data_IF_502615939128
#
_entry.id   IF_502615939128
#
_cell.length_a   1.000
_cell.length_b   1.000
_cell.length_c   1.000
_cell.angle_alpha   90.00
_cell.angle_beta   90.00
_cell.angle_gamma   90.00
#
_symmetry.space_group_name_H-M   'P 1'
#
loop_
_entity.id
_entity.type
_entity.pdbx_description
1 polymer ?
#
# COMPACT_ATOMS: atom_id res chain seq x y z
N UNK A 1 12.61 -9.20 -9.40
CA UNK A 1 12.56 -7.65 -9.01
C UNK A 1 12.00 -7.32 -8.02
N UNK A 2 11.90 -6.18 -7.31
CA UNK A 2 11.91 -5.90 -6.05
C UNK A 2 10.08 -5.63 -5.61
N UNK A 3 9.01 -6.40 -6.18
CA UNK A 3 7.81 -5.70 -6.33
C UNK A 3 7.21 -6.70 -4.59
N UNK A 4 8.08 -8.00 -5.05
CA UNK A 4 7.18 -8.65 -3.33
C UNK A 4 7.53 -7.75 -2.05
N UNK A 5 8.51 -7.37 -2.34
CA UNK A 5 9.12 -6.38 -0.79
C UNK A 5 8.66 -5.16 -0.71
N UNK A 6 8.33 -4.10 -1.88
CA UNK A 6 7.64 -3.60 -1.74
C UNK A 6 6.21 -3.10 -1.24
N UNK A 7 5.37 -4.33 -1.67
CA UNK A 7 4.23 -4.96 -1.61
C UNK A 7 3.96 -4.96 0.12
N UNK A 8 5.42 -6.03 0.42
CA UNK A 8 5.25 -6.08 1.85
C UNK A 8 5.47 -5.00 2.90
N UNK A 9 6.08 -3.80 2.47
CA UNK A 9 6.45 -2.91 3.24
C UNK A 9 4.69 -2.06 3.54
N UNK A 10 4.08 -1.92 2.36
CA UNK A 10 2.85 -1.46 2.04
C UNK A 10 2.11 -2.06 3.30
N UNK A 11 1.76 -3.44 3.22
CA UNK A 11 1.14 -4.10 4.21
C UNK A 11 1.39 -4.25 5.51
N UNK A 12 2.77 -3.71 5.96
CA UNK A 12 3.14 -3.17 7.18
C UNK A 12 2.91 -2.22 7.84
N UNK A 13 2.44 -1.21 6.76
CA UNK A 13 2.39 0.31 7.21
C UNK A 13 0.74 0.33 7.64
N UNK A 14 -0.04 -0.81 6.32
CA UNK A 14 -1.99 -0.83 6.11
C UNK A 14 -1.69 -1.56 7.57
N UNK A 15 -1.07 -2.27 8.01
CA UNK A 15 -1.38 -3.27 9.35
C UNK A 15 -1.17 -2.54 10.28
N UNK A 16 0.28 -2.14 10.27
CA UNK A 16 0.88 -2.17 11.91
C UNK A 16 1.40 -0.51 11.85
N UNK A 17 0.46 0.23 11.46
CA UNK A 17 0.47 1.94 11.70
C UNK A 17 -0.94 2.71 11.23
N UNK A 18 -0.67 3.78 11.74
CA UNK A 18 -2.06 4.83 11.39
C UNK A 18 -1.76 5.52 10.39
N UNK A 19 -0.65 5.34 9.65
CA UNK A 19 -0.06 6.58 8.36
C UNK A 19 -1.37 6.28 7.53
N UNK A 20 -1.53 7.73 6.60
CA UNK A 20 -3.05 7.38 5.79
C UNK A 20 -2.60 7.14 4.22
N UNK A 21 -3.21 6.74 3.21
CA UNK A 21 -2.70 6.27 2.05
C UNK A 21 -2.17 6.91 1.40
N UNK A 22 -2.20 8.15 1.83
CA UNK A 22 -1.15 9.73 0.87
C UNK A 22 0.02 9.08 1.45
N UNK A 23 0.34 9.40 2.77
CA UNK A 23 1.29 8.91 3.44
C UNK A 23 2.18 7.97 3.28
N UNK A 24 1.41 6.82 2.69
CA UNK A 24 2.38 5.50 2.63
C UNK A 24 2.30 5.96 1.16
N UNK A 25 2.08 6.85 0.55
CA UNK A 25 2.83 6.81 -0.73
C UNK A 25 3.59 7.74 -1.10
N UNK A 26 3.94 8.33 0.36
CA UNK A 26 5.09 9.64 0.19
C UNK A 26 6.60 8.58 0.82
N UNK A 27 6.64 7.64 1.50
CA UNK A 27 6.92 7.44 2.37
C UNK A 27 7.62 6.19 0.90
N UNK A 28 6.62 5.58 0.18
CA UNK A 28 7.04 4.68 -0.85
C UNK A 28 7.64 5.25 -2.10
N UNK A 29 7.85 6.88 -2.11
CA UNK A 29 8.13 7.65 -3.35
C UNK A 29 7.66 7.20 -4.90
N UNK A 30 6.10 7.50 -4.46
CA UNK A 30 4.38 7.01 -5.14
C UNK A 30 4.49 8.38 -5.68
N UNK A 31 4.10 8.53 -7.09
CA UNK A 31 3.09 9.91 -7.38
C UNK A 31 1.99 10.35 -6.27
N UNK A 32 1.25 9.87 -5.96
CA UNK A 32 0.07 10.01 -5.62
C UNK A 32 -0.58 8.70 -4.87
N UNK A 33 -1.48 8.95 -3.89
CA UNK A 33 -2.24 7.67 -3.57
C UNK A 33 -2.99 6.86 -4.42
N UNK A 34 -3.51 7.37 -5.24
CA UNK A 34 -4.26 6.78 -6.84
C UNK A 34 -2.93 5.63 -7.13
N UNK A 35 -1.85 5.94 -7.45
CA UNK A 35 -0.88 4.78 -7.45
C UNK A 35 -0.36 3.83 -6.97
N UNK A 36 -0.62 4.29 -5.40
CA UNK A 36 -0.43 3.63 -4.55
C UNK A 36 -1.44 2.21 -4.73
N UNK A 37 -2.88 3.30 -4.76
CA UNK A 37 -3.86 1.95 -4.40
C UNK A 37 -4.02 0.81 -6.03
N UNK A 38 -3.63 1.50 -7.29
CA UNK A 38 -3.76 0.98 -8.23
C UNK A 38 -2.27 -0.15 -8.12
N UNK A 39 -1.02 -0.17 -7.58
CA UNK A 39 -0.12 -0.74 -7.51
C UNK A 39 -0.93 -2.16 -6.49
N UNK A 40 -0.65 -1.35 -5.85
CA UNK A 40 -1.50 -2.55 -4.56
C UNK A 40 -2.41 -3.28 -4.90
N UNK A 41 -3.37 -3.04 -5.35
CA UNK A 41 -4.35 -4.05 -6.57
C UNK A 41 -3.46 -5.09 -7.08
N UNK A 42 -3.12 -4.40 -7.97
CA UNK A 42 -2.75 -5.16 -8.84
C UNK A 42 -1.76 -6.64 -8.48
N UNK A 43 -1.35 -6.38 -7.67
CA UNK A 43 -0.04 -7.30 -6.72
C UNK A 43 -0.60 -8.39 -5.77
N UNK A 44 -1.62 -7.66 -5.15
CA UNK A 44 -2.85 -8.84 -3.96
C UNK A 44 -3.85 -8.90 -4.88
N UNK A 45 -4.74 -8.08 -5.73
CA UNK A 45 -5.99 -8.26 -5.77
C UNK A 45 -7.33 -7.60 -4.92
N UNK A 46 -6.79 -6.62 -3.64
CA UNK A 46 -7.17 -5.88 -2.83
C UNK A 46 -6.32 -4.51 -2.98
N UNK A 47 -7.65 -3.42 -2.80
CA UNK A 47 -7.32 -2.08 -2.73
C UNK A 47 -6.87 -1.88 -1.04
N UNK A 48 -5.68 -0.81 -1.13
CA UNK A 48 -4.72 -0.75 0.35
C UNK A 48 -6.75 -0.37 1.37
N UNK A 49 -6.80 0.18 1.06
CA UNK A 49 -8.06 0.62 1.80
C UNK A 49 -8.58 -0.89 2.58
N UNK A 50 -9.22 -1.79 1.46
CA UNK A 50 -9.85 -2.95 1.46
C UNK A 50 -8.48 -3.65 2.76
N UNK A 51 -7.81 -3.94 2.29
CA UNK A 51 -6.70 -4.89 2.78
C UNK A 51 -6.76 -3.88 4.32
N UNK A 52 -6.82 -2.60 4.94
CA UNK A 52 -6.62 -2.40 5.68
C UNK A 52 -7.98 -2.90 6.62
N UNK A 53 -9.21 -2.49 5.61
CA UNK A 53 -10.20 -2.57 6.69
C UNK A 53 -10.88 -4.46 6.96
N UNK A 54 -9.82 -5.01 6.57
CA UNK A 54 -10.44 -6.76 6.25
C UNK A 54 -9.42 -7.08 7.66
N UNK A 55 -8.94 -6.60 8.65
CA UNK A 55 -8.37 -7.11 9.67
C UNK A 55 -9.04 -7.29 10.44
#
# INVERSE_FOLDING_TARGET
MIDKWIVHEIKLMLMFSDLSLQQIADRMHFPDQSYLGRFFKRHTGSSPLAYRNAK
#
